data_IF_564581107680
#
_entry.id   IF_564581107680
#
_cell.length_a   1.000
_cell.length_b   1.000
_cell.length_c   1.000
_cell.angle_alpha   90.00
_cell.angle_beta   90.00
_cell.angle_gamma   90.00
#
_symmetry.space_group_name_H-M   'P 1'
#
loop_
_entity.id
_entity.type
_entity.pdbx_description
1 polymer ?
#
# COMPACT_ATOMS: atom_id res chain seq x y z
N UNK A 1 27.41 -16.06 -12.63
CA UNK A 1 26.54 -15.42 -11.83
C UNK A 1 24.83 -15.11 -12.05
N UNK A 2 23.88 -15.50 -11.50
CA UNK A 2 22.56 -14.67 -12.63
C UNK A 2 22.48 -13.67 -12.20
N UNK A 3 22.17 -12.92 -13.40
CA UNK A 3 21.80 -11.20 -13.30
C UNK A 3 20.54 -11.10 -12.04
N UNK A 4 20.80 -10.18 -10.92
CA UNK A 4 19.81 -9.55 -9.96
C UNK A 4 19.08 -8.81 -10.48
N UNK A 5 17.55 -9.02 -10.62
CA UNK A 5 16.64 -8.39 -10.86
C UNK A 5 16.33 -7.60 -9.73
N UNK A 6 15.96 -6.36 -9.62
CA UNK A 6 15.86 -5.52 -8.67
C UNK A 6 14.82 -4.45 -8.94
N UNK A 7 14.32 -3.70 -7.84
CA UNK A 7 13.08 -2.77 -8.11
C UNK A 7 13.82 -1.80 -8.66
N UNK A 8 15.59 -1.18 -8.82
CA UNK A 8 16.34 -0.28 -9.15
C UNK A 8 16.31 -0.59 -10.84
N UNK A 9 16.37 -1.60 -10.93
CA UNK A 9 16.61 -1.81 -12.55
C UNK A 9 14.93 -1.47 -12.93
N UNK A 10 14.11 -2.19 -12.44
CA UNK A 10 12.78 -1.66 -12.96
C UNK A 10 12.50 -0.54 -12.74
N UNK A 11 13.06 0.89 -12.71
CA UNK A 11 13.13 2.35 -12.50
C UNK A 11 12.77 3.01 -11.22
N UNK A 12 12.86 2.05 -10.30
CA UNK A 12 12.50 3.02 -8.40
C UNK A 12 13.69 2.48 -7.95
N UNK A 13 14.62 3.99 -8.19
CA UNK A 13 15.77 3.56 -7.08
C UNK A 13 15.49 4.58 -5.51
N UNK A 14 15.17 3.11 -4.60
CA UNK A 14 15.03 3.42 -2.84
C UNK A 14 15.98 4.53 -2.79
N UNK A 15 17.17 4.62 -2.76
CA UNK A 15 17.96 5.35 -2.15
C UNK A 15 17.98 6.73 -2.74
N UNK A 16 17.75 7.00 -4.04
CA UNK A 16 17.44 8.32 -4.40
C UNK A 16 16.45 8.88 -4.12
N UNK A 17 15.45 8.16 -3.91
CA UNK A 17 13.88 8.69 -3.18
C UNK A 17 13.83 8.91 -2.17
N UNK A 18 14.76 7.98 -0.77
CA UNK A 18 15.05 8.38 0.00
C UNK A 18 15.80 9.78 0.10
N UNK A 19 17.04 10.01 -0.25
CA UNK A 19 17.74 11.18 -0.59
C UNK A 19 16.59 12.57 -0.70
N UNK A 20 15.90 12.13 -2.08
CA UNK A 20 15.06 13.34 -1.97
C UNK A 20 13.90 14.03 -1.64
N UNK A 21 13.08 12.54 -0.51
CA UNK A 21 12.46 12.97 0.24
C UNK A 21 12.85 13.79 1.96
N UNK A 22 14.54 13.79 2.14
CA UNK A 22 14.47 15.08 2.85
C UNK A 22 14.50 16.24 2.72
N UNK A 23 14.39 16.70 1.34
CA UNK A 23 13.50 18.31 1.00
C UNK A 23 11.95 18.24 1.67
N UNK A 24 11.39 17.00 1.75
CA UNK A 24 10.48 17.27 2.45
C UNK A 24 10.09 17.76 4.17
N UNK A 25 10.95 17.70 4.43
CA UNK A 25 11.63 18.44 5.72
C UNK A 25 11.20 19.98 5.98
N UNK A 26 11.63 20.68 4.85
CA UNK A 26 11.18 22.04 4.94
C UNK A 26 10.05 22.51 4.98
N UNK A 27 8.65 21.60 4.27
CA UNK A 27 7.45 21.34 4.37
C UNK A 27 7.04 21.78 5.84
N UNK A 28 7.95 21.75 7.19
CA UNK A 28 7.40 21.72 8.20
C UNK A 28 7.20 23.13 9.05
N UNK A 29 8.11 24.29 7.84
CA UNK A 29 7.84 25.33 8.07
C UNK A 29 6.56 26.16 8.30
N UNK A 30 5.80 25.59 7.18
CA UNK A 30 4.51 26.05 7.02
C UNK A 30 3.56 25.40 8.89
N UNK A 31 3.99 24.47 9.68
CA UNK A 31 3.33 24.02 10.27
C UNK A 31 2.73 24.83 11.24
N UNK A 32 3.45 26.19 11.26
CA UNK A 32 3.55 27.42 12.36
C UNK A 32 2.03 27.99 12.64
N UNK A 33 1.45 27.65 10.65
CA UNK A 33 0.90 28.38 10.05
C UNK A 33 -1.08 27.69 10.06
N UNK A 34 -0.65 26.17 11.45
CA UNK A 34 -2.10 25.82 11.66
C UNK A 34 -2.60 26.95 12.86
N UNK A 35 -3.74 27.21 12.64
CA UNK A 35 -4.53 27.96 12.91
C UNK A 35 -5.87 27.38 14.42
N UNK A 36 -5.74 26.51 14.43
CA UNK A 36 -6.42 25.12 15.42
C UNK A 36 -5.04 24.69 16.41
N UNK A 37 -3.82 25.01 16.37
CA UNK A 37 -3.16 24.07 17.25
C UNK A 37 -1.85 23.61 16.66
N UNK A 38 -1.19 22.73 17.16
CA UNK A 38 0.46 22.03 16.60
C UNK A 38 -0.17 21.05 15.81
N UNK A 39 0.53 20.56 14.66
CA UNK A 39 0.01 19.20 13.87
C UNK A 39 1.27 18.42 14.64
N UNK A 40 0.46 16.78 14.45
CA UNK A 40 1.24 15.82 15.02
C UNK A 40 1.12 14.97 14.31
N UNK A 41 3.28 14.86 14.15
CA UNK A 41 3.95 13.84 13.82
C UNK A 41 3.58 12.55 13.61
N UNK A 42 3.77 11.64 13.10
CA UNK A 42 3.17 10.00 13.33
C UNK A 42 4.45 9.20 12.24
N UNK A 43 4.44 7.97 12.56
CA UNK A 43 5.22 7.11 11.64
C UNK A 43 5.11 7.58 10.22
N UNK A 44 4.27 7.60 9.91
CA UNK A 44 3.76 7.39 8.19
C UNK A 44 2.97 8.34 7.85
N UNK A 45 2.47 9.67 8.57
CA UNK A 45 2.24 11.02 8.03
C UNK A 45 1.96 12.06 9.11
N UNK A 46 1.06 12.86 8.60
CA UNK A 46 1.15 13.90 10.01
C UNK A 46 -0.37 14.28 10.17
N UNK A 47 -0.93 14.84 11.25
CA UNK A 47 -2.17 14.73 11.90
C UNK A 47 -2.41 16.75 11.97
N UNK A 48 -3.39 17.26 11.47
CA UNK A 48 -3.29 18.66 11.93
C UNK A 48 -5.05 18.81 12.42
N UNK A 49 -4.47 19.70 14.04
CA UNK A 49 -6.09 19.97 14.29
C UNK A 49 -7.18 20.79 13.57
N UNK A 50 -8.29 20.51 13.84
CA UNK A 50 -9.25 21.46 13.27
C UNK A 50 -10.21 22.23 14.36
N UNK A 51 -9.66 22.28 15.45
CA UNK A 51 -10.52 22.45 17.34
C UNK A 51 -11.14 21.86 17.50
N UNK A 52 -11.73 22.12 19.13
CA UNK A 52 -12.92 20.63 19.99
C UNK A 52 -12.19 19.67 19.59
N UNK A 53 -10.91 18.84 19.75
CA UNK A 53 -10.28 17.92 19.88
C UNK A 53 -10.36 16.93 18.83
N UNK A 54 -10.72 17.71 17.78
CA UNK A 54 -10.97 17.01 16.42
C UNK A 54 -9.12 17.22 15.52
N UNK A 55 -9.05 16.31 14.85
CA UNK A 55 -7.96 16.35 14.12
C UNK A 55 -8.06 15.52 12.50
N UNK A 56 -7.42 16.37 11.61
CA UNK A 56 -7.64 16.04 10.09
C UNK A 56 -6.22 15.09 9.51
N UNK A 57 -6.17 14.42 8.56
CA UNK A 57 -5.65 13.66 8.07
C UNK A 57 -5.41 13.34 6.88
N UNK A 58 -4.67 14.53 6.09
CA UNK A 58 -4.37 14.50 4.76
C UNK A 58 -3.90 13.83 3.35
N UNK A 59 -4.17 13.04 2.44
CA UNK A 59 -3.17 11.80 2.10
C UNK A 59 -3.37 12.39 0.64
N UNK A 60 -2.43 11.69 0.21
CA UNK A 60 -2.58 12.16 -1.44
C UNK A 60 -1.51 11.30 -2.07
N UNK A 61 -2.31 9.77 -3.01
CA UNK A 61 -1.25 8.99 -3.61
C UNK A 61 -1.22 8.87 -5.03
N UNK A 62 -0.50 8.01 -5.82
CA UNK A 62 -0.72 7.67 -7.05
C UNK A 62 -0.91 6.42 -7.33
N UNK A 63 -1.71 5.96 -7.88
CA UNK A 63 -1.81 4.37 -8.80
C UNK A 63 -0.08 3.45 -9.03
N UNK A 64 0.56 4.88 -9.98
CA UNK A 64 1.51 3.95 -10.00
C UNK A 64 1.50 3.31 -11.54
N UNK A 65 2.39 3.10 -12.13
CA UNK A 65 2.79 1.74 -13.57
C UNK A 65 1.43 0.81 -13.90
N UNK A 66 0.37 0.21 -12.51
CA UNK A 66 -0.61 -0.19 -12.47
C UNK A 66 -1.45 -0.20 -13.73
N UNK A 67 -1.72 1.28 -14.23
CA UNK A 67 -2.42 2.18 -15.39
C UNK A 67 -1.78 1.50 -16.33
N UNK A 68 -0.65 1.27 -16.90
CA UNK A 68 0.21 0.29 -17.72
C UNK A 68 -0.72 -1.30 -18.15
N UNK A 69 -0.84 -1.99 -16.84
CA UNK A 69 -1.39 -3.51 -16.56
C UNK A 69 -2.93 -3.27 -17.35
N UNK A 70 -3.19 -2.09 -16.92
CA UNK A 70 -4.97 -2.04 -17.22
C UNK A 70 -5.02 -1.58 -18.55
N UNK A 71 -4.30 -1.31 -19.39
CA UNK A 71 -3.71 -0.61 -20.82
C UNK A 71 -3.72 -2.31 -21.34
N UNK A 72 -2.67 -2.94 -20.53
CA UNK A 72 -2.77 -4.36 -21.67
C UNK A 72 -3.53 -5.36 -21.19
N UNK A 73 -4.57 -5.19 -20.35
CA UNK A 73 -5.60 -5.31 -20.04
C UNK A 73 -7.30 -5.62 -20.68
N UNK A 74 -7.00 -4.20 -21.51
CA UNK A 74 -8.55 -3.13 -21.86
C UNK A 74 -9.00 -3.07 -20.85
N UNK A 75 -8.71 -3.06 -19.39
CA UNK A 75 -10.16 -2.97 -18.32
C UNK A 75 -9.42 -2.04 -17.37
N UNK A 76 -10.09 -1.07 -17.32
CA UNK A 76 -9.46 0.23 -16.53
C UNK A 76 -10.35 0.40 -15.63
N UNK A 77 -11.63 0.22 -15.38
CA UNK A 77 -12.81 0.15 -13.60
C UNK A 77 -12.22 -0.07 -12.50
N UNK A 78 -11.56 -1.14 -12.50
CA UNK A 78 -10.35 -1.51 -11.24
C UNK A 78 -9.36 -0.71 -10.78
N UNK A 79 -8.94 0.00 -11.70
CA UNK A 79 -8.27 1.32 -11.30
C UNK A 79 -8.31 2.55 -10.48
N UNK A 80 -10.00 2.31 -10.92
CA UNK A 80 -10.04 3.60 -9.50
C UNK A 80 -10.96 2.97 -8.41
N UNK A 81 -10.75 1.75 -8.18
CA UNK A 81 -10.89 1.05 -6.82
C UNK A 81 -9.28 1.13 -6.44
N UNK A 82 -8.48 1.12 -7.21
CA UNK A 82 -6.97 0.58 -6.94
C UNK A 82 -7.05 2.45 -5.98
N UNK A 83 -7.19 3.30 -6.62
CA UNK A 83 -6.47 4.98 -6.39
C UNK A 83 -7.63 5.07 -5.29
N UNK A 84 -8.73 4.68 -4.75
CA UNK A 84 -9.40 4.95 -3.84
C UNK A 84 -8.29 4.28 -2.69
N UNK A 85 -8.47 3.09 -2.58
CA UNK A 85 -8.21 2.21 -1.95
C UNK A 85 -6.59 2.46 -1.35
N UNK A 86 -5.22 2.79 -2.05
CA UNK A 86 -4.24 3.74 -1.83
C UNK A 86 -4.05 4.76 -0.94
N UNK A 87 -5.49 5.10 -0.79
CA UNK A 87 -5.21 6.96 -0.29
C UNK A 87 -6.41 6.37 0.55
N UNK A 88 -7.02 6.23 1.17
CA UNK A 88 -7.80 5.76 2.13
C UNK A 88 -7.46 4.87 3.55
N UNK A 89 -6.64 3.45 2.76
CA UNK A 89 -5.63 2.82 3.16
C UNK A 89 -4.68 3.62 3.94
N UNK A 90 -3.74 4.74 3.88
CA UNK A 90 -2.97 5.57 4.17
C UNK A 90 -4.12 6.52 5.05
N UNK A 91 -5.33 6.99 4.94
CA UNK A 91 -5.82 8.13 5.84
C UNK A 91 -5.95 6.86 7.51
N UNK A 92 -6.28 5.84 7.07
CA UNK A 92 -7.05 4.75 8.50
C UNK A 92 -5.63 4.62 9.53
N UNK A 93 -4.40 4.79 9.14
CA UNK A 93 -3.22 4.45 9.45
C UNK A 93 -3.27 5.33 10.89
N UNK A 94 -3.62 6.43 10.94
CA UNK A 94 -3.85 7.28 11.85
C UNK A 94 -4.58 7.46 12.75
N UNK A 95 -5.78 6.47 12.32
CA UNK A 95 -7.22 6.11 13.21
C UNK A 95 -7.97 7.12 12.65
N UNK A 96 -7.70 7.92 11.53
CA UNK A 96 -9.12 8.32 10.95
C UNK A 96 -9.69 7.59 10.23
N UNK A 97 -11.01 8.57 10.30
CA UNK A 97 -12.14 7.69 9.26
C UNK A 97 -11.92 8.70 8.58
N UNK A 98 -11.82 8.08 7.38
CA UNK A 98 -12.06 8.68 5.88
C UNK A 98 -13.26 9.74 5.80
N UNK A 99 -12.91 10.84 5.48
CA UNK A 99 -14.64 11.50 4.59
C UNK A 99 -14.90 11.83 3.41
N UNK A 100 -14.25 12.00 2.80
CA UNK A 100 -13.82 12.51 0.95
C UNK A 100 -12.83 12.19 0.62
N UNK A 101 -12.85 12.01 -0.93
CA UNK A 101 -11.31 11.58 -1.44
C UNK A 101 -12.10 12.61 -2.76
N UNK A 102 -10.40 13.10 -3.85
CA UNK A 102 -10.78 13.89 -4.72
C UNK A 102 -9.87 13.06 -5.58
N UNK A 103 -10.24 12.96 -7.01
CA UNK A 103 -8.95 12.29 -8.04
C UNK A 103 -8.70 13.25 -9.05
N UNK A 104 -6.99 12.95 -9.27
CA UNK A 104 -6.95 13.90 -10.33
C UNK A 104 -6.03 12.95 -11.48
N UNK A 105 -7.26 13.11 -12.89
CA UNK A 105 -7.08 12.36 -13.26
C UNK A 105 -5.93 12.87 -15.04
N UNK A 106 -4.52 12.77 -14.81
CA UNK A 106 -4.44 13.43 -16.15
C UNK A 106 -4.29 11.97 -17.59
N UNK A 107 -5.28 12.84 -18.52
CA UNK A 107 -5.41 11.90 -19.73
C UNK A 107 -4.40 12.22 -20.90
N UNK A 108 -4.16 11.44 -21.95
CA UNK A 108 -3.27 11.58 -22.52
C UNK A 108 -4.37 12.35 -23.70
N UNK A 109 -5.63 11.74 -23.69
CA UNK A 109 -6.88 12.62 -24.53
C UNK A 109 -8.29 12.03 -23.95
N UNK A 110 -8.76 12.76 -23.58
CA UNK A 110 -10.48 12.25 -22.66
C UNK A 110 -11.14 12.02 -23.35
N UNK A 111 -11.61 10.80 -22.71
CA UNK A 111 -12.57 9.40 -24.06
C UNK A 111 -13.47 9.07 -22.63
N UNK A 112 -14.90 9.33 -23.03
CA UNK A 112 -16.10 9.24 -22.35
C UNK A 112 -16.55 8.01 -21.72
N UNK A 113 -15.76 6.75 -22.67
CA UNK A 113 -15.86 5.48 -22.08
C UNK A 113 -14.78 5.28 -20.71
N UNK A 114 -13.55 5.35 -21.18
CA UNK A 114 -12.91 5.27 -20.08
C UNK A 114 -13.01 6.32 -19.17
N UNK A 115 -13.17 7.30 -18.87
CA UNK A 115 -13.72 8.30 -17.82
C UNK A 115 -14.84 7.51 -17.07
N UNK A 116 -15.61 6.87 -17.85
CA UNK A 116 -17.03 6.48 -17.16
C UNK A 116 -16.91 4.76 -16.58
N UNK A 117 -15.01 4.19 -16.79
CA UNK A 117 -15.10 2.80 -16.33
C UNK A 117 -14.42 3.25 -15.22
N UNK A 118 -13.35 4.06 -15.12
CA UNK A 118 -12.58 5.03 -13.88
C UNK A 118 -13.57 5.59 -12.70
N UNK A 119 -15.11 6.23 -12.93
CA UNK A 119 -15.89 6.21 -12.13
C UNK A 119 -16.12 5.54 -11.48
N UNK A 120 -16.79 4.35 -12.62
CA UNK A 120 -17.19 2.97 -11.69
C UNK A 120 -16.31 2.23 -10.59
N UNK A 121 -14.96 2.50 -11.41
CA UNK A 121 -14.45 2.30 -10.21
C UNK A 121 -14.24 2.55 -8.66
N UNK A 122 -14.07 4.21 -8.85
CA UNK A 122 -13.75 5.19 -7.93
C UNK A 122 -15.33 5.42 -7.22
N UNK A 123 -16.58 5.31 -7.54
CA UNK A 123 -17.76 4.86 -6.90
C UNK A 123 -17.63 3.66 -5.94
N UNK A 124 -17.07 2.46 -6.76
CA UNK A 124 -17.04 1.39 -6.35
C UNK A 124 -16.71 1.42 -4.80
N UNK A 125 -14.82 1.56 -5.29
CA UNK A 125 -14.42 1.63 -4.00
C UNK A 125 -14.29 2.98 -2.83
N UNK A 126 -14.85 3.75 -3.31
CA UNK A 126 -15.67 4.85 -1.75
C UNK A 126 -16.52 3.82 -1.29
N UNK A 127 -18.08 3.61 -2.13
CA UNK A 127 -18.73 3.28 -1.16
C UNK A 127 -18.08 2.03 -0.15
N UNK A 128 -17.17 1.25 -0.68
CA UNK A 128 -16.51 0.65 0.29
C UNK A 128 -15.69 1.00 1.42
N UNK A 129 -15.40 2.10 0.83
CA UNK A 129 -14.42 3.02 2.17
C UNK A 129 -15.54 3.77 2.83
N UNK A 130 -17.20 4.40 2.88
CA UNK A 130 -18.02 5.08 3.08
C UNK A 130 -17.37 6.03 3.16
N UNK A 131 -17.04 6.70 2.14
CA UNK A 131 -16.69 8.15 1.87
C UNK A 131 -17.26 8.66 0.71
N UNK A 132 -17.46 9.77 0.24
CA UNK A 132 -18.11 10.74 -0.60
C UNK A 132 -16.88 11.04 -1.77
N UNK A 133 -17.21 11.67 -2.94
CA UNK A 133 -16.50 11.56 -3.82
C UNK A 133 -16.71 13.17 -4.01
N UNK A 134 -16.83 14.24 -3.83
CA UNK A 134 -17.43 15.81 -4.03
C UNK A 134 -16.43 16.22 -4.72
N UNK A 135 -15.56 15.94 -5.62
CA UNK A 135 -14.42 17.11 -6.58
C UNK A 135 -13.80 16.11 -6.95
N UNK A 136 -13.04 16.32 -8.21
CA UNK A 136 -12.42 15.27 -9.32
C UNK A 136 -11.83 16.35 -10.28
N UNK A 137 -10.94 16.37 -10.90
CA UNK A 137 -10.22 16.83 -11.88
C UNK A 137 -9.49 15.98 -13.07
N UNK A 138 -10.09 16.48 -14.15
CA UNK A 138 -9.58 15.60 -15.68
C UNK A 138 -8.99 16.57 -16.64
N UNK A 139 -7.78 16.66 -16.61
CA UNK A 139 -6.62 17.07 -17.45
C UNK A 139 -6.30 16.49 -18.77
N UNK A 140 -6.52 17.04 -20.38
CA UNK A 140 -5.78 16.56 -21.29
C UNK A 140 -4.58 17.22 -21.40
N UNK A 141 -3.56 15.82 -21.39
CA UNK A 141 -1.79 16.66 -21.12
C UNK A 141 -1.14 15.27 -22.05
N UNK A 142 -1.62 15.36 -23.34
CA UNK A 142 -0.94 14.46 -24.09
C UNK A 142 0.65 14.69 -24.71
N UNK A 143 1.15 15.65 -24.25
CA UNK A 143 2.77 15.83 -24.55
C UNK A 143 3.31 15.00 -23.58
N UNK A 144 2.78 14.72 -21.83
CA UNK A 144 3.13 14.78 -20.87
C UNK A 144 2.82 13.09 -20.93
N UNK A 145 1.51 12.68 -21.38
CA UNK A 145 1.44 11.43 -20.66
C UNK A 145 1.22 10.15 -21.94
N UNK A 146 2.18 9.76 -21.70
CA UNK A 146 2.15 8.36 -22.50
C UNK A 146 2.20 6.87 -21.80
N UNK A 147 1.75 5.81 -22.93
CA UNK A 147 1.36 4.49 -22.14
C UNK A 147 1.59 3.66 -23.60
N UNK A 148 1.13 2.43 -23.15
CA UNK A 148 1.07 1.60 -24.26
C UNK A 148 0.18 1.41 -24.87
N UNK A 149 -0.98 2.29 -25.10
CA UNK A 149 -2.13 2.34 -25.95
C UNK A 149 -2.59 3.99 -26.39
N UNK A 150 -2.47 4.17 -27.63
CA UNK A 150 -2.70 5.81 -27.99
C UNK A 150 -4.10 5.91 -27.59
N UNK A 151 -3.75 7.27 -27.01
CA UNK A 151 -5.66 7.61 -26.64
C UNK A 151 -6.15 6.81 -25.81
N UNK A 152 -5.41 6.34 -25.23
CA UNK A 152 -5.84 5.50 -23.74
C UNK A 152 -5.29 5.14 -22.65
N UNK A 153 -3.77 6.25 -22.97
CA UNK A 153 -2.70 6.53 -21.57
C UNK A 153 -3.32 7.66 -20.63
N UNK A 154 -3.17 7.26 -19.43
CA UNK A 154 -3.43 8.19 -18.28
C UNK A 154 -3.32 8.61 -17.24
N UNK A 155 -2.67 8.72 -16.13
CA UNK A 155 -2.03 8.69 -14.98
C UNK A 155 -3.30 8.90 -13.87
N UNK A 156 -3.38 8.49 -12.75
CA UNK A 156 -4.61 8.77 -11.64
C UNK A 156 -4.07 9.08 -9.98
N UNK A 157 -4.07 10.64 -9.95
CA UNK A 157 -3.99 10.42 -8.41
C UNK A 157 -5.26 10.84 -7.39
N UNK A 158 -4.93 10.33 -6.24
CA UNK A 158 -6.33 10.49 -5.54
C UNK A 158 -5.66 11.08 -4.06
N UNK A 159 -6.36 12.22 -3.50
CA UNK A 159 -6.39 12.40 -2.17
C UNK A 159 -7.43 12.20 -1.36
N UNK A 160 -7.36 11.87 0.02
CA UNK A 160 -8.41 11.68 0.81
C UNK A 160 -8.10 12.25 2.04
N UNK A 161 -9.13 13.11 2.78
CA UNK A 161 -8.83 13.41 4.03
C UNK A 161 -9.85 12.36 4.92
N UNK A 162 -9.20 12.37 6.25
CA UNK A 162 -9.93 11.67 7.25
C UNK A 162 -9.81 12.52 8.27
N UNK A 163 -11.13 12.19 9.48
CA UNK A 163 -10.88 12.55 10.66
C UNK A 163 -10.74 11.85 12.15
N UNK A 164 -10.06 12.24 12.98
CA UNK A 164 -9.95 11.20 13.88
C UNK A 164 -10.21 12.23 15.46
N UNK A 165 -10.38 11.50 16.53
CA UNK A 165 -10.19 12.83 17.82
C UNK A 165 -9.12 12.44 18.33
N UNK A 166 -8.40 13.53 19.39
CA UNK A 166 -7.45 13.39 19.70
C UNK A 166 -6.96 12.28 20.62
N UNK A 167 -8.12 11.74 21.15
CA UNK A 167 -7.88 10.38 22.36
C UNK A 167 -7.37 8.73 21.59
N UNK A 168 -7.90 8.99 20.09
CA UNK A 168 -7.79 7.68 19.08
C UNK A 168 -7.12 7.37 18.02
N UNK A 169 -5.94 8.99 17.93
CA UNK A 169 -5.02 8.94 17.58
C UNK A 169 -4.25 7.58 17.33
N UNK A 170 -3.89 6.87 16.32
CA UNK A 170 -2.62 5.84 16.32
C UNK A 170 -1.65 6.20 16.37
N UNK A 171 -0.60 6.43 17.25
CA UNK A 171 0.27 7.24 17.30
C UNK A 171 1.75 6.11 16.81
N UNK A 172 1.51 5.34 17.46
CA UNK A 172 2.74 4.27 17.83
C UNK A 172 3.84 4.27 18.51
N UNK A 173 3.30 5.11 19.46
CA UNK A 173 4.52 5.47 20.53
C UNK A 173 4.30 4.69 22.14
N UNK A 174 3.05 3.70 22.21
CA UNK A 174 2.65 2.21 23.05
C UNK A 174 3.31 1.29 22.49
N UNK A 175 3.93 1.46 21.33
CA UNK A 175 4.32 0.05 20.78
C UNK A 175 5.49 -0.25 21.30
N UNK A 176 5.74 -1.28 22.19
CA UNK A 176 6.54 -2.34 23.04
C UNK A 176 7.15 -3.99 22.54
N UNK A 177 8.15 -4.41 23.13
CA UNK A 177 8.93 -5.46 22.82
C UNK A 177 7.77 -6.14 23.23
N UNK A 178 7.19 -7.40 22.23
CA UNK A 178 6.25 -8.47 22.86
C UNK A 178 4.77 -8.34 22.55
N UNK A 179 4.75 -7.41 21.77
CA UNK A 179 3.04 -6.68 21.38
C UNK A 179 3.22 -7.85 20.25
N UNK A 180 1.81 -7.73 19.69
CA UNK A 180 2.11 -8.85 18.53
C UNK A 180 1.45 -8.07 17.40
N UNK A 181 2.10 -8.52 16.13
CA UNK A 181 1.98 -7.64 14.94
C UNK A 181 0.63 -8.85 14.27
N UNK A 182 -0.32 -8.02 13.93
CA UNK A 182 -1.24 -9.36 12.80
C UNK A 182 -1.37 -8.82 12.11
N UNK A 183 -1.40 -9.14 10.79
CA UNK A 183 -1.21 -9.63 9.19
C UNK A 183 -3.04 -9.27 8.84
N UNK A 184 -3.30 -8.23 8.05
CA UNK A 184 -4.51 -8.44 7.22
C UNK A 184 -4.52 -8.70 5.74
N UNK A 185 -5.03 -9.90 5.30
CA UNK A 185 -5.04 -10.64 4.12
C UNK A 185 -5.13 -9.87 2.94
N UNK A 186 -3.94 -9.79 2.33
CA UNK A 186 -4.10 -8.60 0.80
C UNK A 186 -4.58 -9.53 -0.56
N UNK A 187 -5.11 -8.84 -1.16
CA UNK A 187 -6.12 -9.29 -2.49
C UNK A 187 -4.94 -10.11 -3.32
N UNK A 188 -3.49 -9.65 -3.47
CA UNK A 188 -2.49 -9.99 -4.65
C UNK A 188 -1.41 -8.83 -4.12
N UNK A 189 -1.09 -8.43 -5.61
CA UNK A 189 0.19 -7.52 -5.39
C UNK A 189 -0.11 -6.18 -4.83
N UNK A 190 -1.54 -6.00 -4.75
CA UNK A 190 -1.75 -4.60 -4.48
C UNK A 190 -1.63 -3.53 -5.91
N UNK A 191 -0.93 -2.16 -5.27
CA UNK A 191 -0.38 -1.13 -6.21
C UNK A 191 0.91 -0.84 -6.24
N UNK A 192 1.62 -2.19 -5.66
CA UNK A 192 3.37 -1.94 -5.35
C UNK A 192 4.13 -3.08 -6.21
N UNK A 193 5.28 -2.77 -6.28
CA UNK A 193 6.08 -3.65 -6.83
C UNK A 193 5.93 -4.03 -8.21
N UNK A 194 4.77 -3.16 -9.00
CA UNK A 194 4.69 -3.27 -10.42
C UNK A 194 5.13 -3.03 -11.10
N UNK A 195 6.29 -2.05 -11.57
CA UNK A 195 6.60 -2.31 -12.26
C UNK A 195 8.18 -3.37 -12.38
N UNK A 196 8.48 -3.85 -11.74
CA UNK A 196 9.31 -5.00 -11.16
C UNK A 196 8.56 -6.35 -11.65
N UNK A 197 6.99 -6.60 -11.22
CA UNK A 197 6.30 -7.56 -11.69
C UNK A 197 6.35 -7.46 -13.55
N UNK A 198 5.86 -6.36 -14.06
CA UNK A 198 5.62 -5.94 -15.41
C UNK A 198 6.40 -6.92 -16.12
N UNK A 199 7.73 -6.37 -15.94
CA UNK A 199 9.22 -6.87 -16.71
C UNK A 199 9.40 -8.50 -16.41
N UNK A 200 9.43 -8.82 -15.12
CA UNK A 200 9.33 -10.14 -15.22
C UNK A 200 8.19 -11.19 -15.97
N UNK A 201 7.09 -10.66 -15.56
CA UNK A 201 5.88 -11.51 -16.22
C UNK A 201 5.43 -10.89 -17.42
N UNK A 202 5.79 -9.68 -18.12
CA UNK A 202 4.88 -9.52 -19.50
C UNK A 202 6.14 -9.33 -20.79
N UNK A 203 6.04 -9.97 -21.85
CA UNK A 203 6.53 -9.90 -22.57
C UNK A 203 6.65 -8.79 -23.15
N UNK A 204 5.80 -7.76 -23.55
CA UNK A 204 5.56 -6.52 -23.66
C UNK A 204 6.46 -5.91 -23.01
N UNK A 205 6.96 -6.16 -21.42
CA UNK A 205 8.52 -5.80 -21.11
C UNK A 205 10.07 -6.64 -21.02
N UNK A 206 9.80 -7.63 -21.97
CA UNK A 206 10.54 -8.53 -21.62
C UNK A 206 10.61 -9.52 -20.85
N UNK A 207 9.23 -9.68 -20.37
CA UNK A 207 8.92 -10.82 -19.45
C UNK A 207 8.83 -12.23 -20.11
N UNK A 208 8.13 -13.28 -19.78
CA UNK A 208 7.80 -14.72 -20.04
C UNK A 208 6.49 -14.60 -20.73
N UNK A 209 5.82 -14.28 -20.12
CA UNK A 209 3.71 -14.87 -20.60
C UNK A 209 3.41 -13.34 -21.78
N UNK A 210 2.24 -13.80 -22.66
CA UNK A 210 1.07 -12.63 -23.28
C UNK A 210 0.23 -12.30 -21.58
N UNK A 211 -0.47 -11.70 -22.13
CA UNK A 211 -1.23 -11.23 -20.90
C UNK A 211 -2.55 -12.20 -20.95
N UNK A 212 -2.89 -13.10 -21.50
CA UNK A 212 -4.02 -13.83 -21.48
C UNK A 212 -3.71 -15.33 -21.30
N UNK A 213 -2.02 -15.39 -20.90
CA UNK A 213 -1.60 -16.50 -20.41
C UNK A 213 -2.13 -17.36 -19.21
N UNK A 214 -2.40 -18.57 -18.88
CA UNK A 214 -2.78 -18.77 -17.20
C UNK A 214 -1.72 -19.98 -16.96
N UNK A 215 -0.63 -19.09 -16.37
CA UNK A 215 0.49 -20.28 -15.88
C UNK A 215 -0.22 -21.30 -15.11
N UNK A 216 0.99 -21.60 -14.55
CA UNK A 216 0.92 -23.22 -13.67
C UNK A 216 0.56 -22.20 -12.14
N UNK A 217 -0.13 -23.38 -11.80
CA UNK A 217 -0.41 -22.36 -10.02
C UNK A 217 -1.52 -21.42 -9.92
N UNK A 218 -1.89 -20.28 -11.27
CA UNK A 218 -3.03 -19.23 -11.41
C UNK A 218 -4.06 -20.25 -11.96
N UNK A 219 -5.10 -19.29 -11.44
CA UNK A 219 -6.46 -20.04 -12.12
C UNK A 219 -7.27 -19.02 -12.72
N UNK A 220 -6.63 -18.13 -12.96
CA UNK A 220 -7.07 -16.93 -14.60
C UNK A 220 -5.60 -15.94 -14.89
N UNK A 221 -6.30 -15.92 -16.05
CA UNK A 221 -4.95 -15.21 -17.00
C UNK A 221 -4.52 -14.26 -16.24
N UNK A 222 -3.21 -14.11 -16.71
CA UNK A 222 -2.06 -13.39 -15.88
C UNK A 222 -2.15 -12.18 -15.72
N UNK A 223 -2.94 -11.24 -16.57
CA UNK A 223 -2.90 -9.83 -16.74
C UNK A 223 -4.28 -9.66 -15.40
N UNK A 224 -5.14 -10.30 -15.24
CA UNK A 224 -6.15 -9.98 -14.10
C UNK A 224 -5.60 -10.27 -12.67
N UNK A 225 -4.45 -11.14 -12.68
CA UNK A 225 -4.22 -11.37 -11.45
C UNK A 225 -3.40 -10.40 -10.74
N UNK A 226 -2.52 -9.93 -11.90
CA UNK A 226 -1.55 -8.84 -11.59
C UNK A 226 -2.66 -7.58 -11.59
N UNK A 227 -3.88 -7.52 -12.59
CA UNK A 227 -4.71 -6.21 -11.91
C UNK A 227 -5.60 -6.42 -10.87
N UNK A 228 -5.33 -7.03 -9.97
CA UNK A 228 -6.11 -7.35 -9.08
C UNK A 228 -6.41 -6.16 -8.12
N UNK A 229 -8.05 -5.74 -7.89
CA UNK A 229 -7.90 -4.11 -7.18
C UNK A 229 -6.81 -4.71 -6.05
N UNK A 230 -6.28 -3.28 -5.47
CA UNK A 230 -5.65 -3.27 -3.43
C UNK A 230 -7.37 -3.21 -2.84
N UNK A 231 -7.18 -4.24 -1.75
CA UNK A 231 -8.37 -3.80 -0.90
C UNK A 231 -8.07 -3.08 0.26
N UNK A 232 -9.50 -2.51 0.71
CA UNK A 232 -9.91 -1.54 1.41
C UNK A 232 -10.09 -2.57 2.72
N UNK A 233 -9.15 -1.42 3.84
CA UNK A 233 -9.20 -2.26 4.93
C UNK A 233 -9.66 -1.14 6.09
N UNK A 234 -10.82 -0.22 5.53
CA UNK A 234 -11.35 0.79 6.14
C UNK A 234 -11.83 0.32 7.19
N UNK A 235 -13.39 -0.74 7.28
CA UNK A 235 -14.00 -0.76 7.74
C UNK A 235 -13.22 -1.65 8.67
N UNK A 236 -12.38 -3.02 8.44
CA UNK A 236 -11.93 -3.69 9.34
C UNK A 236 -11.01 -2.95 10.75
N UNK A 237 -10.31 -2.03 9.99
CA UNK A 237 -8.98 -1.02 10.58
C UNK A 237 -10.39 -0.15 11.92
N UNK A 238 -11.24 0.36 11.28
CA UNK A 238 -12.01 0.91 12.38
C UNK A 238 -12.32 0.32 13.44
N UNK A 239 -13.70 -0.97 12.76
CA UNK A 239 -13.59 -1.60 13.70
C UNK A 239 -12.60 -2.23 15.24
N UNK A 240 -11.52 -3.11 14.56
CA UNK A 240 -10.53 -3.20 15.57
C UNK A 240 -10.33 -1.66 16.38
N UNK A 241 -9.94 -0.70 15.99
CA UNK A 241 -9.76 0.76 16.84
C UNK A 241 -10.97 1.12 17.58
N UNK A 242 -12.25 0.63 17.53
CA UNK A 242 -13.59 0.72 18.18
C UNK A 242 -13.50 -0.26 19.35
N UNK A 243 -12.36 -1.48 19.33
CA UNK A 243 -13.20 -2.15 20.68
C UNK A 243 -11.49 -2.65 20.92
N UNK A 244 -10.56 -2.18 20.63
CA UNK A 244 -9.20 -2.45 21.16
C UNK A 244 -8.52 -1.11 20.76
N UNK A 245 -7.12 -1.01 22.00
CA UNK A 245 -6.43 -0.22 21.62
C UNK A 245 -5.13 -0.75 20.35
N UNK A 246 -5.32 -0.29 19.23
CA UNK A 246 -4.50 -0.81 18.42
C UNK A 246 -2.94 0.56 18.14
N UNK A 247 -2.06 -0.06 18.44
CA UNK A 247 -0.85 0.95 18.91
C UNK A 247 -0.33 1.41 18.09
N UNK A 248 0.23 0.94 16.77
CA UNK A 248 0.12 1.21 15.64
C UNK A 248 -1.07 0.12 14.14
N UNK A 249 -0.70 1.43 13.39
CA UNK A 249 -1.54 0.44 11.97
C UNK A 249 -0.04 0.51 10.99
N UNK A 250 -0.10 -0.24 10.08
CA UNK A 250 0.96 -0.03 8.92
C UNK A 250 0.53 -0.79 7.54
N UNK A 251 0.17 0.22 6.79
CA UNK A 251 -0.32 0.15 5.06
C UNK A 251 1.25 -0.97 4.38
N UNK A 252 1.24 -2.50 4.19
CA UNK A 252 2.40 -3.28 3.51
C UNK A 252 2.26 -2.06 1.97
N UNK A 253 3.09 -1.39 1.81
CA UNK A 253 3.43 -0.95 0.26
C UNK A 253 4.28 -0.72 -0.06
N UNK A 254 5.20 0.39 -0.62
CA UNK A 254 6.43 0.38 -1.44
C UNK A 254 7.21 0.71 0.02
N UNK A 255 8.38 0.01 -0.10
CA UNK A 255 9.45 -0.50 1.33
C UNK A 255 8.50 -1.70 2.08
N UNK A 256 7.84 -1.98 1.90
CA UNK A 256 6.79 -3.47 2.93
C UNK A 256 7.38 -3.38 4.03
N UNK A 257 7.82 -4.31 4.47
CA UNK A 257 8.20 -4.93 5.79
C UNK A 257 9.07 -3.89 6.35
N UNK A 258 9.86 -3.24 5.36
CA UNK A 258 10.67 -2.23 5.84
C UNK A 258 10.13 -0.71 6.75
N UNK A 259 9.12 -0.67 6.24
CA UNK A 259 8.43 0.52 6.76
C UNK A 259 8.27 0.72 8.40
N UNK A 260 8.31 -0.90 8.59
CA UNK A 260 8.23 -0.91 10.36
C UNK A 260 9.12 -0.04 10.67
N UNK A 261 10.31 -0.10 10.55
CA UNK A 261 11.28 0.29 11.15
C UNK A 261 11.09 2.29 11.48
N UNK A 262 9.73 3.15 10.85
CA UNK A 262 9.29 3.73 11.57
C UNK A 262 8.71 3.91 12.51
N UNK A 263 8.47 3.19 13.27
CA UNK A 263 7.77 3.08 14.41
C UNK A 263 8.95 3.33 15.32
N UNK A 264 10.36 2.78 15.11
CA UNK A 264 11.70 2.98 16.22
C UNK A 264 11.45 4.37 16.32
N UNK A 265 11.29 5.39 15.25
CA UNK A 265 11.51 6.64 15.75
C UNK A 265 10.55 7.04 16.62
N UNK A 266 9.17 6.65 17.34
CA UNK A 266 8.32 7.23 18.19
C UNK A 266 8.26 5.76 19.18
N UNK A 267 8.42 5.04 19.12
CA UNK A 267 8.79 3.88 20.30
C UNK A 267 10.64 3.43 20.48
N UNK A 268 10.98 3.96 21.17
CA UNK A 268 13.16 3.77 21.14
C UNK A 268 13.25 1.64 21.54
N UNK A 269 14.33 1.30 21.04
CA UNK A 269 14.78 0.41 21.29
C UNK A 269 13.33 -0.71 20.83
N UNK A 270 13.09 -0.33 20.20
CA UNK A 270 12.15 -1.83 19.38
C UNK A 270 12.49 -2.07 17.98
N UNK A 271 12.47 -3.55 17.39
CA UNK A 271 12.62 -4.13 16.15
C UNK A 271 11.63 -4.96 16.08
N UNK A 272 11.35 -5.38 15.17
CA UNK A 272 10.54 -6.03 14.14
C UNK A 272 11.03 -7.41 14.07
N UNK A 273 9.96 -8.28 14.09
CA UNK A 273 10.29 -10.24 13.72
C UNK A 273 8.84 -10.72 12.94
N UNK A 274 9.23 -11.34 11.57
CA UNK A 274 8.02 -11.84 11.09
C UNK A 274 8.32 -12.86 10.86
N UNK A 275 7.32 -14.24 10.86
CA UNK A 275 7.71 -15.45 10.87
C UNK A 275 6.43 -16.45 10.29
N UNK A 276 5.26 -15.38 9.91
CA UNK A 276 4.20 -16.30 9.15
C UNK A 276 3.92 -15.48 7.97
N UNK A 277 4.11 -16.06 6.72
CA UNK A 277 3.71 -15.66 5.24
C UNK A 277 3.10 -16.56 4.64
N UNK A 278 1.89 -16.68 3.88
CA UNK A 278 0.85 -17.10 3.02
C UNK A 278 1.09 -16.28 1.80
N UNK A 279 1.85 -16.31 1.17
CA UNK A 279 2.33 -15.58 -0.16
C UNK A 279 1.01 -16.26 -1.22
N UNK A 280 0.03 -15.50 -2.31
CA UNK A 280 -0.49 -15.90 -3.41
C UNK A 280 0.53 -16.43 -3.99
N UNK A 281 0.11 -17.52 -4.95
CA UNK A 281 0.71 -17.99 -5.94
C UNK A 281 1.48 -16.66 -6.61
N UNK A 282 0.90 -15.70 -7.61
CA UNK A 282 1.77 -14.80 -7.76
C UNK A 282 2.73 -14.64 -7.30
N UNK A 283 3.08 -14.17 -6.32
CA UNK A 283 4.58 -13.86 -5.35
C UNK A 283 5.71 -15.13 -5.84
N UNK A 284 4.67 -16.81 -5.68
CA UNK A 284 6.34 -17.75 -6.05
C UNK A 284 6.04 -17.74 -7.65
N UNK A 285 5.41 -17.41 -8.40
CA UNK A 285 5.56 -17.35 -9.92
C UNK A 285 6.20 -15.62 -10.56
N UNK A 286 6.41 -15.12 -9.74
CA UNK A 286 7.49 -13.78 -10.42
C UNK A 286 8.67 -14.54 -9.79
N UNK A 287 8.90 -14.66 -8.70
CA UNK A 287 10.26 -15.30 -8.56
C UNK A 287 11.38 -16.42 -9.45
N UNK A 288 10.09 -17.46 -9.87
CA UNK A 288 10.47 -18.82 -10.51
C UNK A 288 10.44 -18.35 -11.89
N UNK A 289 9.60 -17.38 -12.33
CA UNK A 289 9.63 -16.45 -14.00
C UNK A 289 10.96 -15.76 -14.12
N UNK A 290 11.47 -15.07 -12.96
CA UNK A 290 12.74 -14.45 -12.86
C UNK A 290 14.23 -15.40 -12.97
N UNK A 291 13.63 -16.49 -12.37
CA UNK A 291 15.08 -17.19 -12.41
C UNK A 291 14.83 -18.25 -13.89
N UNK A 292 13.98 -18.19 -14.64
CA UNK A 292 13.48 -19.30 -16.14
C UNK A 292 13.89 -17.62 -16.43
N UNK A 293 14.11 -16.43 -16.81
CA UNK A 293 14.45 -15.75 -17.70
C UNK A 293 16.08 -15.74 -17.33
N UNK A 294 16.73 -16.65 -16.77
CA UNK A 294 18.02 -16.01 -16.12
C UNK A 294 18.56 -15.20 -15.23
N UNK A 295 17.59 -14.53 -14.57
CA UNK A 295 17.44 -13.66 -13.17
C UNK A 295 17.83 -13.98 -12.04
N UNK A 296 16.98 -13.38 -11.43
CA UNK A 296 17.03 -13.80 -9.88
C UNK A 296 16.25 -12.96 -8.79
N UNK A 297 15.19 -12.59 -8.60
CA UNK A 297 14.28 -11.68 -7.38
C UNK A 297 14.89 -12.59 -6.00
N UNK A 298 15.81 -11.66 -5.30
CA UNK A 298 16.01 -12.58 -3.57
C UNK A 298 15.09 -12.48 -2.94
N UNK A 299 15.01 -13.10 -2.05
CA UNK A 299 13.64 -12.99 -1.02
C UNK A 299 13.94 -11.79 -0.33
N UNK A 300 14.75 -11.32 -0.12
CA UNK A 300 15.01 -9.81 0.81
C UNK A 300 14.96 -8.67 -0.48
N UNK A 301 14.90 -8.80 -1.80
CA UNK A 301 14.22 -7.74 -2.88
C UNK A 301 12.56 -8.36 -2.14
N UNK A 302 11.96 -9.73 -2.87
CA UNK A 302 10.66 -10.36 -2.19
C UNK A 302 9.93 -8.86 -1.23
N UNK A 303 10.19 -9.11 0.28
CA UNK A 303 10.06 -8.68 1.31
C UNK A 303 10.48 -7.38 1.27
N UNK A 304 10.82 -6.57 0.37
CA UNK A 304 11.24 -5.13 0.35
C UNK A 304 9.99 -4.32 -0.63
N UNK A 305 9.80 -5.07 -1.43
CA UNK A 305 9.10 -4.76 -2.60
C UNK A 305 7.60 -5.17 -2.86
N UNK A 306 7.40 -6.26 -2.21
CA UNK A 306 5.85 -6.89 -2.06
C UNK A 306 5.40 -7.22 -0.33
N UNK A 307 4.20 -6.94 -0.44
CA UNK A 307 3.52 -7.20 0.74
C UNK A 307 3.38 -8.41 0.96
N UNK A 308 3.94 -9.71 0.24
CA UNK A 308 4.14 -11.12 0.66
C UNK A 308 2.66 -11.87 1.07
N UNK A 309 1.56 -11.51 0.83
CA UNK A 309 0.25 -11.61 1.36
C UNK A 309 -0.10 -11.23 1.88
N UNK A 310 0.19 -10.57 2.70
CA UNK A 310 -0.35 -9.59 4.37
C UNK A 310 -0.34 -8.40 3.62
N UNK A 311 -1.34 -7.38 3.42
CA UNK A 311 -1.58 -6.03 2.97
C UNK A 311 -1.70 -4.57 3.94
N UNK A 312 -1.85 -5.00 5.04
CA UNK A 312 -2.03 -4.19 5.85
C UNK A 312 -1.75 -5.12 7.38
N UNK A 313 -1.31 -4.44 8.19
CA UNK A 313 -0.87 -4.59 9.78
C UNK A 313 -1.52 -3.70 10.95
N UNK A 314 -1.29 -4.60 11.71
CA UNK A 314 -1.74 -3.89 13.08
C UNK A 314 -0.96 -4.02 13.97
N UNK A 315 -0.42 -3.41 15.33
CA UNK A 315 0.08 -3.49 16.32
C UNK A 315 -0.41 -3.88 17.43
N UNK A 316 -0.97 -5.00 18.56
CA UNK A 316 -1.51 -4.71 19.34
C UNK A 316 -0.39 -5.27 20.82
N UNK A 317 -1.50 -5.10 21.85
CA UNK A 317 -1.16 -6.18 23.05
C UNK A 317 -1.05 -7.46 22.92
N UNK A 318 0.02 -8.26 23.19
CA UNK A 318 -0.34 -9.56 23.19
C UNK A 318 -1.59 -9.88 23.80
N UNK A 319 -2.04 -9.73 24.71
CA UNK A 319 -2.79 -10.11 25.57
C UNK A 319 -4.59 -10.29 25.17
N UNK A 320 -3.83 -9.03 23.77
CA UNK A 320 -5.71 -8.93 23.12
C UNK A 320 -5.50 -9.47 21.32
N UNK A 321 -4.67 -9.90 21.40
CA UNK A 321 -3.90 -10.85 19.58
C UNK A 321 -5.48 -11.82 19.25
N UNK A 322 -5.75 -12.48 20.31
CA UNK A 322 -7.05 -13.11 19.71
C UNK A 322 -8.56 -12.22 19.33
N UNK A 323 -8.59 -11.73 20.78
CA UNK A 323 -9.75 -10.88 20.48
C UNK A 323 -9.81 -9.88 19.02
N UNK A 324 -8.52 -9.39 18.64
CA UNK A 324 -7.91 -8.79 17.21
C UNK A 324 -8.15 -9.72 15.60
N UNK A 325 -8.06 -10.63 16.33
CA UNK A 325 -8.02 -12.23 15.12
C UNK A 325 -9.86 -11.62 14.92
N UNK A 326 -10.65 -12.40 16.05
CA UNK A 326 -12.16 -12.66 16.33
C UNK A 326 -12.36 -11.05 15.76
N UNK A 327 -12.27 -9.75 15.93
CA UNK A 327 -12.60 -8.58 15.46
C UNK A 327 -12.39 -7.98 14.09
N UNK A 328 -11.23 -9.15 13.24
CA UNK A 328 -11.18 -8.41 11.88
C UNK A 328 -12.06 -9.63 11.18
N UNK A 329 -11.85 -10.60 11.40
CA UNK A 329 -12.91 -11.66 10.73
C UNK A 329 -14.12 -11.54 11.22
N UNK A 330 -15.25 -10.69 12.11
CA UNK A 330 -16.06 -10.89 12.04
C UNK A 330 -16.53 -9.04 11.44
N UNK A 331 -15.37 -8.11 10.97
CA UNK A 331 -15.35 -7.54 9.68
C UNK A 331 -14.84 -7.87 8.47
N UNK A 332 -14.80 -8.86 7.84
CA UNK A 332 -14.66 -9.66 6.50
C UNK A 332 -13.36 -9.19 6.11
N UNK A 333 -12.46 -9.49 7.01
CA UNK A 333 -10.81 -9.49 6.76
C UNK A 333 -10.28 -10.83 6.96
N UNK A 334 -9.87 -12.02 6.55
CA UNK A 334 -8.83 -12.88 6.73
C UNK A 334 -7.31 -12.22 7.59
N UNK A 335 -7.24 -12.98 8.73
CA UNK A 335 -6.09 -11.97 9.59
C UNK A 335 -5.22 -12.84 10.67
N UNK A 336 -4.20 -13.04 10.48
CA UNK A 336 -3.42 -13.78 11.42
C UNK A 336 -2.04 -12.96 11.66
N UNK A 337 -1.55 -13.59 12.74
CA UNK A 337 -0.84 -13.12 14.03
C UNK A 337 0.62 -13.48 12.59
N UNK A 338 1.27 -12.60 12.22
CA UNK A 338 2.56 -12.24 10.92
C UNK A 338 4.05 -12.53 11.93
N UNK A 339 4.10 -12.03 13.27
CA UNK A 339 4.90 -11.65 14.39
C UNK A 339 5.22 -11.15 15.35
N UNK A 340 5.72 -10.07 15.72
CA UNK A 340 5.87 -9.87 16.95
C UNK A 340 7.29 -8.77 17.11
N UNK A 341 6.73 -7.74 17.77
CA UNK A 341 7.72 -6.50 18.15
C UNK A 341 9.09 -7.09 19.19
N UNK A 342 9.82 -6.96 19.03
CA UNK A 342 11.31 -7.21 19.72
C UNK A 342 12.03 -5.75 20.19
N UNK A 343 13.07 -6.59 21.13
CA UNK A 343 14.67 -5.59 21.60
C UNK A 343 15.27 -5.60 20.58
N UNK A 344 15.78 -6.34 19.75
CA UNK A 344 16.57 -5.97 18.71
C UNK A 344 16.08 -5.46 17.51
N UNK A 345 16.64 -4.46 17.40
CA UNK A 345 16.41 -2.96 15.68
C UNK A 345 16.63 -3.76 14.92
N UNK A 346 15.93 -3.39 13.98
CA UNK A 346 15.80 -3.50 12.56
C UNK A 346 14.61 -4.36 12.58
N UNK A 347 13.88 -4.67 11.18
CA UNK A 347 13.11 -5.77 10.59
C UNK A 347 13.56 -7.26 9.95
N UNK A 348 13.17 -8.24 10.81
CA UNK A 348 13.73 -9.69 10.58
C UNK A 348 12.71 -10.31 9.67
N UNK A 349 12.86 -10.61 8.89
CA UNK A 349 12.56 -12.08 7.73
C UNK A 349 13.12 -13.49 8.83
N UNK A 350 11.95 -14.26 9.41
CA UNK A 350 12.12 -15.96 9.22
C UNK A 350 11.37 -16.31 8.31
N UNK A 351 11.96 -16.91 7.30
CA UNK A 351 11.34 -17.57 5.84
C UNK A 351 12.01 -18.89 5.51
N UNK A 352 11.30 -19.75 5.24
CA UNK A 352 12.51 -21.27 4.85
C UNK A 352 13.25 -21.20 5.62
N UNK A 353 13.77 -21.17 7.07
CA UNK A 353 14.74 -21.72 7.97
C UNK A 353 15.43 -20.54 7.33
N UNK A 354 15.65 -19.48 7.12
CA UNK A 354 16.44 -18.35 6.80
C UNK A 354 16.12 -17.15 7.63
N UNK A 355 16.76 -16.35 7.88
CA UNK A 355 16.89 -15.44 9.08
C UNK A 355 17.41 -14.21 8.02
N UNK A 356 16.40 -13.30 7.68
CA UNK A 356 16.47 -12.17 6.63
C UNK A 356 16.56 -11.07 7.63
N UNK A 357 17.58 -9.75 7.63
CA UNK A 357 17.47 -8.57 8.11
C UNK A 357 17.51 -7.75 6.95
N UNK A 358 16.45 -6.86 6.71
CA UNK A 358 16.01 -5.65 6.13
C UNK A 358 16.84 -4.77 6.49
N UNK A 359 17.43 -4.25 5.37
CA UNK A 359 18.56 -2.95 5.60
C UNK A 359 17.86 -1.80 4.75
#
# INVERSE_FOLDING_TARGET
MSRKLTYAEAGVDRKLRAESKRALETLKETYKLSPYGKVVELPYGNVFPLGKNRYLDLVIEGIGTKVLVAQLAKKYDTIGIDGVAVAVNDVIRSGAKPLAIADNIHAQISNPTLVKEWMKGIVKGATEAECIVPSGEIGDVAELIKGLVKGKSFDMVVSAIGEVSRDKIISGKNVKPGDAIIGLRSSGLHSNGISLARKVLFKQWGGKYEPRDVPDGLEREIVFEVLEPTRIYVKPLLKAAEELEVKAAVHITGDAYLKFERLARFSKGIGFEFDNFKPQPIFILLQETAHQLGGRITDEEMFRTFNMGWGFAIIVDRKVADKALDVLERAGVQSEQIGRVTRAEGARILHDRMKIVLK
#
